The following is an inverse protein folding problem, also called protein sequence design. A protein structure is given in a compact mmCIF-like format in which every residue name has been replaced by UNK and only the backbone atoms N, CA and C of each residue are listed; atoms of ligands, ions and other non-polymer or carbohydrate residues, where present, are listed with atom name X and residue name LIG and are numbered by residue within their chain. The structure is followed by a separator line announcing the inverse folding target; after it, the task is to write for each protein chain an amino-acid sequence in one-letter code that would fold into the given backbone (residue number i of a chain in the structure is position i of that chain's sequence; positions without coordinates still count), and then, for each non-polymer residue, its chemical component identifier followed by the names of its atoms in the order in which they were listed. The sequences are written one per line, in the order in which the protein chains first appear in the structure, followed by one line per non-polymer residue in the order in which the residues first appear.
data_IF_361471636045
#
_entry.id   IF_361471636045
#
_cell.length_a   1.000
_cell.length_b   1.000
_cell.length_c   1.000
_cell.angle_alpha   90.00
_cell.angle_beta   90.00
_cell.angle_gamma   90.00
#
_symmetry.space_group_name_H-M   'P 1'
#
loop_
_entity.id
_entity.type
_entity.pdbx_description
1 polymer ?
#
# COMPACT_ATOMS: atom_id res chain seq x y z
N UNK A 1 9.78 6.02 -11.20
CA UNK A 1 10.17 4.39 -10.82
C UNK A 1 9.30 4.06 -9.38
N UNK A 2 8.34 5.11 -9.02
CA UNK A 2 8.01 4.40 -7.78
C UNK A 2 6.69 3.38 -8.20
N UNK A 3 5.90 3.51 -8.82
CA UNK A 3 4.93 2.51 -9.60
C UNK A 3 5.62 1.31 -10.25
N UNK A 4 6.54 0.85 -10.73
CA UNK A 4 7.67 -0.37 -10.62
C UNK A 4 7.86 -1.05 -9.48
N UNK A 5 8.97 -0.47 -8.43
CA UNK A 5 9.05 -0.58 -7.33
C UNK A 5 7.74 -1.12 -6.31
N UNK A 6 6.44 -0.25 -6.43
CA UNK A 6 5.28 -0.78 -6.09
C UNK A 6 4.89 -2.00 -6.76
N UNK A 7 4.75 -2.35 -7.32
CA UNK A 7 4.50 -3.77 -8.13
C UNK A 7 5.04 -4.50 -7.68
N UNK A 8 6.67 -4.60 -7.58
CA UNK A 8 7.63 -5.20 -7.12
C UNK A 8 7.14 -5.50 -5.52
N UNK A 9 7.33 -4.67 -4.63
CA UNK A 9 6.26 -4.84 -3.03
C UNK A 9 5.53 -5.43 -3.23
N UNK A 10 4.60 -5.60 -3.81
CA UNK A 10 3.20 -6.39 -3.87
C UNK A 10 3.48 -7.93 -4.28
N UNK A 11 4.59 -8.19 -5.01
CA UNK A 11 5.55 -9.18 -5.52
C UNK A 11 5.93 -9.90 -4.30
N UNK A 12 6.42 -9.13 -3.36
CA UNK A 12 7.34 -9.63 -2.26
C UNK A 12 6.11 -10.17 -1.10
N UNK A 13 5.32 -9.61 -1.14
CA UNK A 13 3.51 -9.36 -0.24
C UNK A 13 3.49 -10.89 -0.46
N UNK A 14 3.21 -10.92 -2.18
CA UNK A 14 2.48 -12.51 -2.74
C UNK A 14 3.68 -13.59 -2.21
N UNK A 15 4.49 -13.34 -2.51
CA UNK A 15 6.06 -14.30 -2.22
C UNK A 15 6.32 -14.75 -1.09
N UNK A 16 6.16 -13.94 0.15
CA UNK A 16 5.81 -13.67 1.64
C UNK A 16 5.14 -14.97 1.98
N UNK A 17 3.30 -14.79 1.60
CA UNK A 17 2.38 -15.40 1.98
C UNK A 17 2.30 -17.00 1.18
N UNK A 18 2.49 -16.85 0.21
CA UNK A 18 2.23 -17.94 -1.24
C UNK A 18 3.59 -18.85 -0.90
N UNK A 19 4.43 -18.68 -1.66
CA UNK A 19 6.14 -18.74 -1.76
C UNK A 19 6.50 -19.61 -0.15
N UNK A 20 5.73 -19.27 0.76
CA UNK A 20 6.40 -19.41 2.07
C UNK A 20 7.96 -18.40 1.94
N UNK A 21 8.45 -17.55 1.53
CA UNK A 21 9.21 -16.45 1.36
C UNK A 21 8.94 -15.47 2.88
N UNK A 22 9.04 -16.18 4.00
CA UNK A 22 8.84 -15.68 5.15
C UNK A 22 8.11 -14.57 5.55
N UNK A 23 6.85 -15.12 6.40
CA UNK A 23 5.83 -13.82 6.60
C UNK A 23 6.43 -12.20 7.11
N UNK A 24 7.53 -12.67 7.86
CA UNK A 24 8.23 -10.61 8.15
C UNK A 24 8.66 -10.35 6.81
N UNK A 25 8.73 -10.77 5.63
CA UNK A 25 9.36 -10.09 4.39
C UNK A 25 8.17 -8.88 3.96
N UNK A 26 6.77 -9.25 3.75
CA UNK A 26 5.67 -9.11 3.52
C UNK A 26 5.70 -7.64 4.67
N UNK A 27 5.93 -7.65 6.02
CA UNK A 27 5.74 -6.50 6.64
C UNK A 27 6.83 -5.75 6.49
N UNK A 28 8.06 -5.88 5.89
CA UNK A 28 9.22 -4.66 5.27
C UNK A 28 8.69 -4.03 4.26
N UNK A 29 7.70 -4.71 2.96
CA UNK A 29 7.08 -4.57 1.95
C UNK A 29 5.48 -3.11 2.32
N UNK A 30 5.13 -3.52 3.01
CA UNK A 30 3.94 -3.12 4.16
C UNK A 30 4.52 -1.34 4.32
N UNK A 31 5.72 -1.74 5.00
CA UNK A 31 5.83 -0.87 6.00
C UNK A 31 6.89 0.03 5.12
N UNK A 32 6.88 -0.16 3.48
CA UNK A 32 7.95 0.37 2.71
C UNK A 32 6.17 0.90 1.76
N UNK A 33 5.33 0.46 1.94
CA UNK A 33 4.00 1.18 1.21
C UNK A 33 4.02 2.06 1.90
N UNK A 34 3.68 2.36 3.70
CA UNK A 34 3.36 3.24 4.38
C UNK A 34 4.45 4.42 4.26
N UNK A 35 5.55 4.33 3.96
CA UNK A 35 6.64 5.43 3.63
C UNK A 35 6.02 6.16 2.49
N UNK A 36 5.98 5.38 1.26
CA UNK A 36 5.19 5.97 -0.08
C UNK A 36 4.30 6.72 0.33
N UNK A 37 3.45 6.12 0.76
CA UNK A 37 1.74 6.79 1.22
C UNK A 37 1.90 7.83 1.81
N UNK A 38 2.88 8.11 3.21
CA UNK A 38 3.36 9.35 3.57
C UNK A 38 3.93 10.29 3.04
N UNK A 39 4.50 10.16 2.09
CA UNK A 39 5.23 10.94 0.79
C UNK A 39 4.10 11.65 -0.02
N UNK A 40 3.34 10.23 -1.07
CA UNK A 40 2.49 11.04 -1.93
C UNK A 40 1.17 11.48 -1.39
N UNK A 41 0.72 11.17 -0.45
CA UNK A 41 -0.92 11.63 -0.08
C UNK A 41 -0.13 13.55 0.90
N UNK A 42 0.78 13.69 1.20
CA UNK A 42 1.62 14.90 1.82
C UNK A 42 1.58 15.79 0.24
N UNK A 43 1.98 15.18 -0.33
CA UNK A 43 2.15 15.83 -1.95
C UNK A 43 0.99 16.25 -2.45
N UNK A 44 -0.31 15.33 -2.62
CA UNK A 44 -1.15 15.17 -2.99
C UNK A 44 -2.20 16.53 -2.25
N UNK A 45 -2.48 16.20 -1.03
CA UNK A 45 -2.65 17.36 -0.03
C UNK A 45 -2.28 19.19 -0.24
N UNK A 46 -0.90 18.78 -0.47
CA UNK A 46 -0.59 20.77 -0.56
C UNK A 46 -0.74 20.82 -2.06
N UNK A 47 -0.85 19.67 -3.23
CA UNK A 47 -1.02 20.27 -4.70
C UNK A 47 -2.17 20.72 -4.97
N UNK A 48 -3.33 19.90 -3.86
CA UNK A 48 -4.52 19.23 -5.11
C UNK A 48 -5.44 19.75 -4.28
N UNK A 49 -5.32 19.70 -3.03
CA UNK A 49 -6.50 20.03 -1.95
C UNK A 49 -6.66 20.72 -0.57
N UNK A 50 -5.42 21.32 -0.42
CA UNK A 50 -4.92 21.77 0.78
C UNK A 50 -5.44 21.54 2.16
N UNK A 51 -5.35 22.17 2.87
CA UNK A 51 -5.65 21.81 4.69
C UNK A 51 -7.31 22.28 5.15
N UNK A 52 -7.77 22.63 4.52
CA UNK A 52 -9.28 23.52 4.35
C UNK A 52 -10.62 22.21 4.73
N UNK A 53 -12.10 22.73 4.99
CA UNK A 53 -13.08 21.49 5.10
C UNK A 53 -13.34 21.00 3.96
N UNK A 54 -13.79 22.02 2.79
CA UNK A 54 -13.87 21.33 1.30
C UNK A 54 -12.69 20.35 0.88
N UNK A 55 -11.48 21.13 1.04
CA UNK A 55 -10.37 19.89 0.73
C UNK A 55 -9.95 19.09 1.08
N UNK A 56 -10.74 18.48 2.89
CA UNK A 56 -10.40 17.57 3.58
C UNK A 56 -11.84 16.30 2.74
N UNK A 57 -12.71 16.80 2.65
CA UNK A 57 -13.81 15.73 2.19
C UNK A 57 -13.45 15.00 0.54
N UNK A 58 -12.67 16.41 0.12
CA UNK A 58 -13.00 16.28 -1.61
C UNK A 58 -11.12 15.04 -1.68
N UNK A 59 -10.60 15.18 -0.62
CA UNK A 59 -9.47 14.07 -0.70
C UNK A 59 -9.80 13.24 0.15
N UNK A 60 -10.45 12.73 0.82
CA UNK A 60 -11.27 11.35 1.69
C UNK A 60 -12.01 10.85 0.46
N UNK A 61 -13.15 11.71 -0.36
CA UNK A 61 -13.96 10.57 -1.46
C UNK A 61 -12.83 10.50 -2.41
N UNK A 62 -11.76 10.41 -2.69
CA UNK A 62 -11.01 10.91 -3.66
C UNK A 62 -10.38 9.51 -3.30
N UNK A 63 -10.00 9.00 -2.21
CA UNK A 63 -8.95 7.96 -1.10
C UNK A 63 -10.12 6.67 -1.34
N UNK A 64 -11.51 6.93 -0.77
CA UNK A 64 -12.46 6.29 -1.14
C UNK A 64 -12.42 5.42 -2.08
N UNK A 65 -13.06 6.52 -3.43
CA UNK A 65 -12.94 5.86 -4.62
C UNK A 65 -11.51 5.04 -4.78
N UNK A 66 -10.50 5.31 -4.29
CA UNK A 66 -9.31 4.46 -4.80
C UNK A 66 -9.15 3.40 -4.15
N UNK A 67 -10.11 3.14 -2.91
CA UNK A 67 -9.73 1.60 -2.47
C UNK A 67 -11.07 0.99 -2.21
N UNK A 68 -11.90 1.15 -2.17
CA UNK A 68 -13.30 0.55 -1.93
C UNK A 68 -13.75 -0.26 -2.70
N UNK A 69 -13.34 0.38 -4.12
CA UNK A 69 -14.42 -0.09 -5.71
C UNK A 69 -13.63 -1.60 -5.65
N UNK A 70 -12.26 -1.75 -6.04
CA UNK A 70 -11.54 -2.72 -5.60
C UNK A 70 -11.62 -4.02 -4.72
N UNK A 71 -11.89 -3.45 -3.18
CA UNK A 71 -11.47 -3.94 -2.12
C UNK A 71 -12.56 -4.49 -2.08
N UNK A 72 -13.84 -4.05 -2.08
CA UNK A 72 -15.35 -5.03 -2.66
C UNK A 72 -15.16 -6.23 -3.74
N UNK A 73 -14.77 -5.44 -4.66
CA UNK A 73 -14.55 -7.01 -5.93
C UNK A 73 -13.78 -7.95 -5.35
N UNK A 74 -12.51 -7.54 -4.25
CA UNK A 74 -11.82 -8.63 -3.60
C UNK A 74 -12.67 -9.42 -2.46
N UNK A 75 -13.58 -8.38 -1.79
CA UNK A 75 -14.13 -9.14 -0.98
C UNK A 75 -15.10 -10.37 -1.49
N UNK A 76 -15.76 -9.91 -2.93
CA UNK A 76 -17.01 -10.03 -3.10
C UNK A 76 -15.94 -11.51 -3.83
N UNK A 77 -15.37 -11.66 -4.42
CA UNK A 77 -14.06 -12.82 -5.22
C UNK A 77 -14.36 -13.99 -3.71
N UNK A 78 -13.46 -13.32 -2.71
CA UNK A 78 -13.41 -14.42 -2.04
C UNK A 78 -14.73 -14.67 -1.17
N UNK A 79 -16.23 -14.05 -1.19
CA UNK A 79 -16.96 -14.86 -0.47
C UNK A 79 -17.70 -16.16 -1.80
N UNK A 80 -17.53 -15.41 -3.18
CA UNK A 80 -17.99 -16.43 -4.07
C UNK A 80 -16.72 -17.75 -4.06
N UNK A 81 -15.76 -17.83 -3.90
CA UNK A 81 -14.55 -18.90 -3.82
C UNK A 81 -15.17 -20.10 -3.30
N UNK A 82 -15.07 -18.77 -1.53
CA UNK A 82 -15.69 -19.70 -0.25
C UNK A 82 -16.67 -20.68 -0.18
N UNK A 83 -17.95 -19.64 -0.76
CA UNK A 83 -19.21 -20.71 -1.30
C UNK A 83 -19.43 -21.89 -2.33
N UNK A 84 -18.15 -21.89 -3.18
CA UNK A 84 -17.79 -22.84 -4.28
C UNK A 84 -17.39 -23.83 -3.87
N UNK A 85 -16.30 -23.82 -2.77
CA UNK A 85 -15.27 -25.13 -2.01
C UNK A 85 -15.31 -24.37 -1.00
N UNK A 86 -15.92 -24.87 -0.04
CA UNK A 86 -16.44 -24.35 1.69
C UNK A 86 -15.14 -25.07 2.60
N UNK A 87 -15.14 -26.88 2.00
CA UNK A 87 -14.31 -27.32 2.68
C UNK A 87 -12.21 -27.37 2.08
N UNK A 88 -12.25 -26.97 1.19
CA UNK A 88 -10.73 -26.13 0.85
C UNK A 88 -10.54 -24.88 1.08
N UNK A 89 -11.70 -24.12 1.77
CA UNK A 89 -11.70 -22.92 2.16
C UNK A 89 -11.24 -22.67 3.71
N UNK A 90 -11.77 -23.68 4.50
CA UNK A 90 -11.51 -23.83 5.67
C UNK A 90 -9.43 -24.55 5.87
N UNK A 91 -9.71 -25.59 5.07
CA UNK A 91 -7.91 -26.19 4.61
C UNK A 91 -7.29 -25.28 4.05
N UNK A 92 -7.65 -24.16 3.24
CA UNK A 92 -6.49 -23.26 3.06
C UNK A 92 -6.30 -22.18 3.67
N UNK A 93 -7.00 -21.22 4.54
CA UNK A 93 -6.60 -20.39 4.94
C UNK A 93 -7.14 -19.67 6.62
N UNK A 94 -7.19 -20.19 7.90
CA UNK A 94 -8.07 -20.22 8.51
C UNK A 94 -8.84 -18.77 9.16
N UNK A 95 -8.56 -17.52 8.40
CA UNK A 95 -9.07 -16.40 7.91
C UNK A 95 -9.95 -16.25 6.89
N UNK A 96 -9.97 -17.15 6.07
CA UNK A 96 -10.59 -16.88 4.80
C UNK A 96 -11.92 -18.05 5.08
N UNK A 97 -12.89 -17.58 5.71
CA UNK A 97 -14.34 -18.43 5.81
C UNK A 97 -15.41 -16.97 6.04
N UNK A 98 -16.72 -17.56 5.56
CA UNK A 98 -17.46 -16.72 5.59
C UNK A 98 -17.87 -16.06 7.20
N UNK A 99 -18.28 -15.02 6.45
CA UNK A 99 -18.80 -14.33 7.98
C UNK A 99 -20.62 -14.57 9.22
N UNK A 100 -19.85 -14.94 10.10
CA UNK A 100 -21.08 -15.46 10.39
C UNK A 100 -22.71 -14.80 11.91
N UNK A 101 -22.16 -13.12 11.35
CA UNK A 101 -23.35 -12.53 12.24
C UNK A 101 -23.05 -11.32 11.21
N UNK A 102 -24.46 -10.61 11.03
CA UNK A 102 -24.63 -9.32 10.57
C UNK A 102 -24.00 -8.12 10.55
N UNK A 103 -22.46 -8.22 12.13
CA UNK A 103 -21.86 -7.54 12.95
C UNK A 103 -20.30 -7.74 12.16
N UNK A 104 -20.30 -8.97 11.39
CA UNK A 104 -18.94 -9.43 10.89
C UNK A 104 -19.20 -9.13 9.46
N UNK A 105 -20.31 -9.55 8.49
CA UNK A 105 -20.55 -8.68 7.39
C UNK A 105 -20.47 -7.54 7.30
N UNK A 106 -21.08 -6.09 8.28
CA UNK A 106 -21.11 -4.91 8.44
C UNK A 106 -19.75 -4.78 8.65
N UNK A 107 -18.54 -5.10 9.57
CA UNK A 107 -17.17 -5.11 9.75
C UNK A 107 -16.50 -5.52 8.04
N UNK A 108 -16.97 -6.42 7.13
CA UNK A 108 -16.53 -6.84 6.15
C UNK A 108 -16.55 -5.47 4.89
N UNK A 109 -18.00 -4.80 5.01
CA UNK A 109 -18.12 -4.03 4.19
C UNK A 109 -17.74 -2.91 4.43
N UNK A 110 -17.51 -2.55 5.55
CA UNK A 110 -16.46 -1.21 6.00
C UNK A 110 -15.70 -1.39 6.18
N UNK A 111 -14.89 -2.42 5.97
CA UNK A 111 -13.42 -2.58 6.46
C UNK A 111 -13.14 -2.21 8.04
N UNK A 112 -13.94 -2.86 8.65
CA UNK A 112 -13.22 -2.46 10.04
C UNK A 112 -12.24 -3.45 10.76
N UNK A 113 -11.26 -4.20 9.75
CA UNK A 113 -10.35 -4.98 10.64
C UNK A 113 -9.14 -3.92 10.45
N UNK A 114 -8.81 -3.87 11.88
CA UNK A 114 -7.71 -2.69 11.79
C UNK A 114 -6.29 -3.07 11.95
N UNK A 115 -6.35 -4.81 12.28
CA UNK A 115 -5.29 -5.31 12.43
C UNK A 115 -5.26 -6.91 12.19
N UNK A 116 -4.11 -7.71 11.91
CA UNK A 116 -4.24 -8.54 11.21
C UNK A 116 -4.55 -9.51 13.30
N UNK A 117 -5.09 -10.33 13.08
CA UNK A 117 -4.98 -10.87 14.84
C UNK A 117 -4.46 -12.04 14.95
N UNK A 118 -3.44 -12.54 15.30
CA UNK A 118 -2.42 -13.33 15.23
C UNK A 118 -2.96 -13.86 16.36
N UNK A 119 -3.09 -15.44 16.16
CA UNK A 119 -3.66 -16.60 17.48
C UNK A 119 -2.60 -16.26 18.71
N UNK A 120 -3.67 -15.96 19.89
CA UNK A 120 -3.28 -16.02 21.19
C UNK A 120 -4.07 -17.03 22.20
N UNK A 121 -3.28 -17.64 22.53
CA UNK A 121 -4.30 -19.00 23.59
C UNK A 121 -5.41 -18.20 24.22
N UNK A 122 -6.75 -18.83 23.49
CA UNK A 122 -8.03 -18.41 24.24
C UNK A 122 -8.82 -17.43 23.65
N UNK A 123 -8.38 -16.52 22.30
CA UNK A 123 -8.86 -15.78 21.56
C UNK A 123 -9.74 -16.12 20.35
N UNK A 124 -11.13 -16.17 20.01
CA UNK A 124 -11.76 -16.26 18.64
C UNK A 124 -11.15 -16.20 17.92
N UNK A 125 -10.46 -16.85 16.57
CA UNK A 125 -10.53 -16.39 14.92
C UNK A 125 -11.39 -15.37 15.04
N UNK A 126 -11.17 -14.31 14.65
CA UNK A 126 -11.94 -13.51 13.27
C UNK A 126 -11.70 -14.01 12.24
N UNK A 127 -12.99 -14.10 11.00
CA UNK A 127 -12.85 -14.21 9.74
C UNK A 127 -12.32 -13.04 8.70
N UNK A 128 -11.53 -13.10 8.16
CA UNK A 128 -11.18 -11.93 7.44
C UNK A 128 -10.87 -12.60 5.74
N UNK A 129 -11.98 -11.94 5.25
CA UNK A 129 -12.33 -13.02 3.85
C UNK A 129 -11.15 -12.31 2.90
N UNK A 130 -11.04 -10.85 3.35
CA UNK A 130 -9.71 -10.04 2.57
C UNK A 130 -8.32 -10.16 3.32
N UNK A 131 -7.54 -11.54 3.56
CA UNK A 131 -6.56 -11.31 4.53
C UNK A 131 -5.55 -9.83 4.58
N UNK A 132 -5.06 -9.35 3.23
CA UNK A 132 -4.43 -8.59 3.19
C UNK A 132 -4.94 -7.18 3.48
N UNK A 133 -6.57 -6.73 3.91
CA UNK A 133 -7.08 -5.55 3.59
C UNK A 133 -7.12 -4.94 4.82
N UNK A 134 -6.26 -5.47 6.13
CA UNK A 134 -5.81 -4.63 7.41
C UNK A 134 -4.92 -3.32 7.04
N UNK A 135 -4.20 -3.35 6.47
CA UNK A 135 -3.02 -2.70 5.57
C UNK A 135 -3.90 -1.36 4.96
N UNK A 136 -5.53 -1.55 4.41
CA UNK A 136 -6.18 -0.84 4.04
C UNK A 136 -7.15 0.17 5.02
N UNK A 137 -6.94 -0.08 5.87
CA UNK A 137 -7.78 0.11 7.19
C UNK A 137 -7.01 1.36 7.99
N UNK A 138 -5.52 0.20 8.32
CA UNK A 138 -4.50 1.68 8.69
C UNK A 138 -3.84 2.82 8.02
N UNK A 139 -3.90 2.43 6.46
CA UNK A 139 -3.68 3.52 5.50
C UNK A 139 -5.27 4.27 5.49
N UNK A 140 -6.20 4.16 5.64
CA UNK A 140 -7.63 4.73 5.51
C UNK A 140 -7.80 5.93 6.78
N UNK A 141 -7.36 5.17 7.97
CA UNK A 141 -6.68 5.86 9.73
C UNK A 141 -5.51 6.89 9.23
N UNK A 142 -4.84 6.72 8.51
CA UNK A 142 -3.51 7.66 8.58
C UNK A 142 -3.85 8.50 7.35
N UNK A 143 -4.72 8.47 6.50
CA UNK A 143 -4.96 9.71 5.86
C UNK A 143 -5.79 10.57 6.40
N UNK A 144 -6.69 9.89 7.27
CA UNK A 144 -7.72 11.21 8.54
C UNK A 144 -6.53 11.62 8.98
N UNK A 145 -5.38 11.19 10.22
CA UNK A 145 -4.53 11.43 10.46
C UNK A 145 -3.39 13.42 9.50
N UNK A 146 -3.40 12.82 8.58
CA UNK A 146 -2.54 13.36 7.46
C UNK A 146 -3.55 14.93 7.30
N UNK A 147 -4.69 14.65 6.72
CA UNK A 147 -5.32 15.69 5.96
C UNK A 147 -6.34 16.35 7.49
N UNK A 148 -5.91 15.83 9.06
CA UNK A 148 -6.45 16.75 10.08
C UNK A 148 -5.23 17.40 10.47
N UNK A 149 -4.02 17.19 10.06
CA UNK A 149 -2.47 18.02 10.16
C UNK A 149 -1.49 17.77 9.80
N UNK A 150 -1.08 16.19 9.84
CA UNK A 150 -0.10 16.17 10.28
C UNK A 150 0.96 16.13 9.48
N UNK A 151 0.38 16.41 7.55
CA UNK A 151 0.61 16.64 6.55
C UNK A 151 1.07 17.95 6.97
N UNK A 152 0.61 18.90 7.37
CA UNK A 152 0.55 20.68 6.65
C UNK A 152 2.05 20.75 7.20
N UNK A 153 3.13 20.77 7.81
CA UNK A 153 4.15 21.35 7.82
C UNK A 153 5.14 20.46 8.05
N UNK A 154 6.73 20.67 8.17
CA UNK A 154 7.94 19.67 8.36
C UNK A 154 7.17 19.11 10.05
N UNK A 155 7.03 20.50 11.27
CA UNK A 155 6.84 20.32 12.11
C UNK A 155 5.82 19.71 12.95
N UNK A 156 4.52 19.65 12.27
CA UNK A 156 3.72 18.39 12.39
C UNK A 156 3.79 16.72 11.38
N UNK A 157 4.92 16.94 10.46
CA UNK A 157 5.26 15.31 9.96
C UNK A 157 6.50 15.00 11.20
N UNK A 158 7.42 15.81 11.62
CA UNK A 158 8.70 15.69 12.54
C UNK A 158 7.34 14.86 13.81
N UNK A 159 6.31 16.02 14.18
CA UNK A 159 5.67 15.46 15.54
C UNK A 159 5.04 14.03 15.33
N UNK A 160 4.51 13.66 13.87
CA UNK A 160 3.99 12.04 13.82
C UNK A 160 5.26 11.12 13.68
N UNK A 161 6.04 11.37 13.23
CA UNK A 161 7.42 10.42 13.41
C UNK A 161 7.89 10.41 14.55
N UNK A 162 7.94 11.10 15.49
CA UNK A 162 8.36 11.17 17.41
C UNK A 162 7.20 10.39 17.68
N UNK A 163 5.73 10.60 17.44
CA UNK A 163 4.46 10.14 17.76
C UNK A 163 5.10 7.80 17.76
N UNK A 164 5.08 7.72 16.39
CA UNK A 164 5.32 7.20 15.77
C UNK A 164 6.98 5.86 16.74
N UNK A 165 7.91 6.63 16.70
CA UNK A 165 8.75 5.93 17.41
C UNK A 165 8.94 6.20 19.23
N UNK A 166 8.40 6.86 19.38
CA UNK A 166 7.81 6.40 20.69
C UNK A 166 6.38 5.34 20.94
N UNK A 167 5.37 5.68 20.36
CA UNK A 167 4.80 4.07 20.51
C UNK A 167 5.76 3.10 20.13
N UNK A 168 6.74 3.00 18.89
CA UNK A 168 6.97 1.79 19.18
C UNK A 168 8.60 1.94 19.86
N UNK A 169 9.04 2.35 20.79
CA UNK A 169 9.46 2.30 22.37
C UNK A 169 8.33 1.90 23.19
N UNK A 170 7.73 2.28 23.02
CA UNK A 170 6.34 2.05 24.26
C UNK A 170 5.97 0.35 24.19
N UNK A 171 5.72 0.09 22.75
CA UNK A 171 5.05 -1.06 22.07
C UNK A 171 6.32 -2.75 22.70
N UNK A 172 8.02 -1.96 22.58
CA UNK A 172 8.85 -2.79 22.62
C UNK A 172 8.66 -4.28 23.15
N UNK A 173 7.56 -4.71 23.83
CA UNK A 173 7.32 -5.66 24.58
C UNK A 173 6.19 -6.76 23.59
N UNK A 174 5.35 -5.90 22.77
CA UNK A 174 4.23 -6.38 22.27
C UNK A 174 4.69 -6.22 20.58
N UNK A 175 5.17 -7.20 19.89
CA UNK A 175 5.49 -7.04 18.34
C UNK A 175 4.21 -6.78 17.72
N UNK A 176 3.31 -7.46 17.59
CA UNK A 176 2.25 -7.31 16.91
C UNK A 176 1.72 -6.27 16.66
N UNK A 177 1.62 -4.95 18.00
CA UNK A 177 0.72 -3.87 18.66
C UNK A 177 1.60 -2.92 18.02
N UNK A 178 3.09 -3.17 17.90
CA UNK A 178 4.71 -2.60 17.35
C UNK A 178 4.26 -2.39 15.95
N UNK A 179 4.05 -3.10 15.38
CA UNK A 179 4.31 -3.46 13.95
C UNK A 179 2.73 -3.27 12.89
N UNK A 180 1.59 -3.69 13.66
CA UNK A 180 0.42 -3.70 12.77
C UNK A 180 -0.97 -2.81 13.54
N UNK A 181 -0.13 -2.30 15.04
CA UNK A 181 -1.53 -0.99 14.41
C UNK A 181 -1.07 -0.08 14.39
N UNK A 182 -2.38 1.03 14.48
CA UNK A 182 -2.75 2.10 13.52
C UNK A 182 -1.57 3.16 14.02
N UNK A 183 -1.52 3.35 15.43
CA UNK A 183 -0.54 4.11 15.91
C UNK A 183 1.26 3.94 15.02
N UNK A 184 1.29 2.46 14.83
CA UNK A 184 2.79 1.80 14.54
C UNK A 184 2.93 2.84 13.00
N UNK A 185 2.30 2.66 12.16
CA UNK A 185 2.06 3.36 11.24
C UNK A 185 2.23 4.63 11.08
N UNK A 186 2.33 5.42 12.26
CA UNK A 186 2.76 6.80 12.12
C UNK A 186 4.27 6.80 11.95
N UNK A 187 4.85 6.03 12.89
CA UNK A 187 6.24 5.81 12.03
C UNK A 187 7.08 6.37 10.33
N UNK A 188 6.34 4.87 9.67
CA UNK A 188 6.81 5.13 8.25
C UNK A 188 6.08 6.04 7.43
N UNK A 189 4.44 6.66 7.93
CA UNK A 189 4.53 8.43 7.53
C UNK A 189 5.02 8.81 7.94
N UNK A 190 5.28 8.98 9.43
CA UNK A 190 6.31 10.27 9.51
C UNK A 190 7.66 10.39 8.74
N UNK A 191 8.20 9.23 8.46
CA UNK A 191 9.32 9.69 7.53
C UNK A 191 8.50 9.96 5.84
N UNK A 192 7.56 9.54 5.42
CA UNK A 192 7.49 9.66 4.27
C UNK A 192 7.12 11.38 4.24
N UNK A 193 6.32 11.96 5.63
CA UNK A 193 5.72 13.34 5.31
C UNK A 193 7.19 14.22 5.05
N UNK A 194 8.27 13.83 5.98
CA UNK A 194 9.24 14.47 6.60
C UNK A 194 10.24 14.78 4.80
N UNK A 195 10.25 13.45 4.52
CA UNK A 195 10.90 13.07 3.01
C UNK A 195 10.39 14.12 2.00
N UNK A 196 8.98 14.07 2.32
CA UNK A 196 8.23 15.62 1.16
C UNK A 196 9.07 16.88 1.22
N UNK A 197 9.02 16.91 2.88
CA UNK A 197 9.67 18.45 2.95
C UNK A 197 11.16 18.62 2.23
N UNK A 198 12.01 17.57 2.72
CA UNK A 198 13.18 17.44 2.81
C UNK A 198 13.63 17.74 1.04
N UNK A 199 13.16 16.85 0.16
CA UNK A 199 13.30 16.85 -1.12
C UNK A 199 12.44 18.23 -1.32
N UNK A 200 11.41 18.80 -1.02
CA UNK A 200 11.29 19.92 -1.71
C UNK A 200 12.35 21.29 -1.00
N UNK A 201 12.42 20.47 0.07
CA UNK A 201 13.85 21.91 0.57
C UNK A 201 15.28 22.03 -0.14
N UNK A 202 15.64 20.75 -0.02
CA UNK A 202 16.87 20.66 -0.87
C UNK A 202 16.68 20.56 -2.83
N UNK A 203 15.72 21.10 -3.19
CA UNK A 203 15.39 21.25 -4.71
C UNK A 203 16.72 20.30 -5.41
N UNK A 204 16.72 19.01 -5.32
CA UNK A 204 17.51 17.99 -5.80
C UNK A 204 17.07 17.37 -6.78
N UNK A 205 17.54 17.83 -8.01
CA UNK A 205 17.10 16.70 -8.91
C UNK A 205 18.29 15.53 -9.65
N UNK A 206 17.76 14.37 -9.38
CA UNK A 206 19.09 13.40 -9.87
C UNK A 206 18.75 12.67 -11.14
N UNK A 207 19.49 12.57 -11.38
CA UNK A 207 19.46 11.50 -13.43
C UNK A 207 18.49 10.55 -12.93
N UNK A 208 17.99 9.75 -14.04
CA UNK A 208 16.49 8.97 -14.00
C UNK A 208 17.79 7.16 -13.99
N UNK A 209 19.18 7.50 -13.88
CA UNK A 209 20.02 6.42 -13.63
C UNK A 209 20.26 6.23 -12.30
N UNK A 210 20.47 7.60 -11.58
CA UNK A 210 20.77 7.29 -10.12
C UNK A 210 19.16 6.86 -9.58
N UNK A 211 18.44 6.77 -9.96
CA UNK A 211 16.82 6.79 -9.23
C UNK A 211 16.99 5.39 -9.61
N UNK A 212 16.96 4.63 -10.88
CA UNK A 212 17.14 3.38 -11.25
C UNK A 212 18.53 2.55 -10.69
N UNK A 213 19.44 3.26 -10.13
CA UNK A 213 20.23 2.01 -9.46
C UNK A 213 20.19 2.58 -7.75
N UNK A 214 18.89 3.64 -7.32
CA UNK A 214 18.83 3.48 -5.94
C UNK A 214 17.35 2.38 -5.98
N UNK A 215 16.60 2.31 -6.32
CA UNK A 215 16.04 1.15 -6.30
C UNK A 215 16.09 -0.24 -7.20
N UNK A 216 17.13 -0.96 -7.95
CA UNK A 216 17.45 -1.53 -8.04
C UNK A 216 18.85 -2.09 -6.42
N UNK A 217 19.37 -1.20 -5.98
CA UNK A 217 19.76 -1.37 -5.15
C UNK A 217 18.74 -1.68 -3.48
N UNK A 218 18.09 -0.86 -3.87
CA UNK A 218 16.71 -1.09 -2.25
C UNK A 218 16.38 -2.03 -2.16
N UNK A 219 16.17 -2.96 -3.43
CA UNK A 219 15.45 -4.15 -4.09
C UNK A 219 15.96 -5.18 -3.55
N UNK A 220 17.61 -5.02 -4.04
CA UNK A 220 18.22 -6.09 -3.67
C UNK A 220 18.96 -5.80 -2.15
N UNK A 221 18.55 -5.08 -1.59
CA UNK A 221 18.57 -4.67 0.11
C UNK A 221 17.50 -5.30 0.39
N UNK A 222 16.20 -5.21 0.27
CA UNK A 222 15.26 -5.46 0.73
C UNK A 222 15.10 -6.72 1.16
N UNK A 223 15.51 -7.38 -0.19
CA UNK A 223 16.00 -9.24 0.01
C UNK A 223 16.95 -9.61 0.79
N UNK A 224 18.11 -8.72 0.89
CA UNK A 224 19.17 -8.70 1.76
C UNK A 224 18.97 -9.24 2.94
N UNK A 225 18.16 -7.85 3.45
CA UNK A 225 17.87 -8.28 4.74
C UNK A 225 17.11 -9.27 5.91
N UNK A 226 16.21 -10.21 4.71
CA UNK A 226 16.13 -11.56 5.08
C UNK A 226 17.31 -12.39 5.39
N UNK A 227 18.32 -12.57 5.16
CA UNK A 227 19.56 -13.21 5.00
C UNK A 227 20.29 -12.91 6.62
N UNK A 228 20.01 -11.81 7.23
CA UNK A 228 20.37 -11.18 8.62
C UNK A 228 19.69 -12.46 9.53
N UNK A 229 20.37 -13.04 10.61
CA UNK A 229 19.86 -13.99 11.42
C UNK A 229 19.96 -13.54 12.50
N UNK A 230 18.65 -12.54 12.43
CA UNK A 230 18.09 -11.25 13.30
C UNK A 230 16.87 -11.32 13.50
N UNK A 231 16.28 -11.17 14.43
CA UNK A 231 14.77 -11.06 14.78
C UNK A 231 13.90 -9.93 13.65
N UNK A 232 13.80 -10.54 12.74
CA UNK A 232 12.98 -9.79 11.52
C UNK A 232 11.87 -8.16 12.32
N UNK A 233 10.69 -8.82 13.04
CA UNK A 233 10.65 -7.65 13.52
C UNK A 233 11.19 -6.64 14.22
N UNK A 234 12.48 -6.77 14.45
CA UNK A 234 13.74 -6.28 15.04
C UNK A 234 14.46 -5.06 14.22
N UNK A 235 15.89 -5.37 14.70
CA UNK A 235 16.71 -4.52 14.02
C UNK A 235 16.53 -4.42 12.37
N UNK A 236 16.27 -5.45 11.75
CA UNK A 236 15.81 -5.40 10.36
C UNK A 236 15.16 -4.33 9.91
N UNK A 237 13.51 -4.77 10.72
CA UNK A 237 12.57 -3.90 9.94
C UNK A 237 12.91 -2.14 10.08
N UNK A 238 13.56 -1.87 11.04
CA UNK A 238 14.22 -0.08 11.44
C UNK A 238 15.30 0.11 10.27
N UNK A 239 16.48 -0.98 9.80
CA UNK A 239 17.24 -1.21 8.93
C UNK A 239 16.59 -1.30 7.31
N UNK A 240 15.29 -1.78 6.85
CA UNK A 240 14.17 -1.63 6.03
C UNK A 240 14.07 -0.05 5.87
N UNK A 241 13.26 0.30 7.51
CA UNK A 241 12.81 1.70 7.24
C UNK A 241 13.94 2.99 6.36
N UNK A 242 15.30 2.67 7.06
CA UNK A 242 16.16 3.38 7.32
C UNK A 242 17.17 3.66 5.86
N UNK A 243 16.89 2.09 5.04
CA UNK A 243 17.81 2.23 4.16
C UNK A 243 16.73 2.73 2.82
N UNK A 244 15.48 2.24 3.33
CA UNK A 244 14.23 2.76 2.13
C UNK A 244 14.75 4.47 1.96
N UNK A 245 14.55 5.28 2.86
CA UNK A 245 14.19 6.64 3.10
C UNK A 245 15.73 7.03 2.21
N UNK A 246 16.53 6.83 2.75
CA UNK A 246 17.52 6.80 1.75
C UNK A 246 17.50 6.80 0.34
N UNK A 247 17.00 5.56 -0.25
CA UNK A 247 16.66 5.16 -1.73
C UNK A 247 15.30 6.12 -2.00
N UNK A 248 14.27 6.17 -1.39
CA UNK A 248 13.43 7.27 -1.62
C UNK A 248 13.78 8.43 -1.89
N UNK A 249 14.70 8.86 -1.63
CA UNK A 249 14.94 10.26 -1.54
C UNK A 249 15.85 10.31 -2.99
N UNK A 250 16.58 9.34 -3.94
CA UNK A 250 16.99 9.47 -4.98
C UNK A 250 15.66 9.67 -5.71
N UNK A 251 14.91 7.87 -5.70
CA UNK A 251 13.82 7.92 -6.57
C UNK A 251 12.99 8.89 -6.67
N UNK A 252 12.62 9.85 -5.71
CA UNK A 252 11.46 10.72 -5.86
C UNK A 252 11.82 12.28 -6.03
N UNK A 253 13.26 12.07 -6.02
CA UNK A 253 14.39 13.58 -6.60
C UNK A 253 14.40 13.21 -7.99
N UNK A 254 13.76 12.27 -8.69
CA UNK A 254 14.34 12.00 -10.10
C UNK A 254 13.76 12.72 -11.24
N UNK A 255 14.53 13.01 -12.08
CA UNK A 255 13.73 13.65 -13.73
C UNK A 255 13.33 12.71 -14.30
N UNK A 256 12.22 12.42 -14.59
CA UNK A 256 12.06 11.19 -15.46
C UNK A 256 11.41 11.56 -16.73
N UNK A 257 12.23 10.63 -17.74
CA UNK A 257 11.90 10.63 -19.22
C UNK A 257 10.56 10.00 -19.28
N UNK A 258 9.94 10.30 -20.86
CA UNK A 258 8.56 10.13 -21.30
C UNK A 258 7.95 8.41 -20.80
N UNK A 259 9.31 7.66 -21.45
CA UNK A 259 9.20 6.30 -21.50
C UNK A 259 9.11 5.85 -20.11
N UNK A 260 10.03 5.62 -19.26
CA UNK A 260 9.97 5.38 -17.47
C UNK A 260 8.65 5.72 -17.22
N UNK A 261 8.05 7.35 -17.49
CA UNK A 261 6.62 7.47 -16.80
C UNK A 261 6.00 6.65 -17.31
N UNK A 262 5.73 5.87 -18.64
CA UNK A 262 5.01 5.26 -19.24
C UNK A 262 5.15 3.56 -18.36
N UNK A 263 5.92 3.00 -18.45
CA UNK A 263 6.24 1.49 -17.52
C UNK A 263 6.08 1.95 -16.37
N UNK A 264 6.41 3.08 -15.38
CA UNK A 264 6.02 3.45 -14.10
C UNK A 264 4.25 3.46 -14.20
N UNK A 265 3.67 4.25 -14.75
CA UNK A 265 2.12 3.40 -14.35
C UNK A 265 1.65 2.47 -14.95
N UNK A 266 2.07 1.99 -15.70
CA UNK A 266 1.64 0.81 -16.40
C UNK A 266 1.58 -0.64 -15.45
N UNK A 267 3.04 -1.01 -15.20
CA UNK A 267 3.78 -1.87 -14.39
C UNK A 267 2.92 -1.19 -12.89
N UNK A 268 2.86 0.11 -12.51
CA UNK A 268 2.71 0.31 -11.23
C UNK A 268 0.83 0.25 -11.05
N UNK A 269 0.37 0.32 -11.86
CA UNK A 269 -1.03 0.28 -12.17
C UNK A 269 -1.39 -1.39 -11.50
N UNK A 270 -0.78 -2.16 -11.49
CA UNK A 270 -1.01 -3.33 -10.90
C UNK A 270 -0.47 -3.96 -9.76
N UNK A 271 0.32 -3.25 -9.08
CA UNK A 271 0.50 -3.29 -7.40
C UNK A 271 -0.66 -3.41 -6.57
N UNK A 272 -1.78 -2.53 -7.13
CA UNK A 272 -2.52 -2.91 -5.83
C UNK A 272 -3.87 -4.08 -6.13
N UNK A 273 -4.24 -4.26 -7.19
CA UNK A 273 -5.22 -5.63 -7.14
C UNK A 273 -4.15 -6.60 -7.03
N UNK A 274 -2.59 -6.55 -7.46
CA UNK A 274 -2.01 -7.77 -6.82
C UNK A 274 -2.08 -7.92 -5.52
N UNK A 275 -1.82 -6.98 -4.59
CA UNK A 275 -1.73 -7.05 -3.29
C UNK A 275 -3.09 -7.49 -2.57
N UNK A 276 -3.95 -7.12 -3.39
CA UNK A 276 -5.21 -7.29 -2.89
C UNK A 276 -5.81 -8.62 -3.36
N UNK A 277 -5.49 -9.54 -4.29
CA UNK A 277 -6.47 -10.46 -4.92
C UNK A 277 -5.67 -12.10 -4.83
N UNK A 278 -4.03 -11.42 -4.50
CA UNK A 278 -3.08 -12.69 -4.27
C UNK A 278 -3.68 -14.07 -3.66
N UNK A 279 -4.34 -13.93 -2.73
CA UNK A 279 -5.32 -15.00 -1.63
C UNK A 279 -6.14 -15.81 -2.95
N UNK A 280 -6.68 -15.04 -2.99
CA UNK A 280 -8.09 -15.61 -3.99
C UNK A 280 -7.43 -15.81 -5.37
N UNK A 281 -6.29 -15.52 -6.01
CA UNK A 281 -5.90 -16.04 -7.25
C UNK A 281 -5.36 -17.12 -6.78
N UNK A 282 -4.78 -17.75 -5.83
CA UNK A 282 -3.96 -18.76 -5.30
C UNK A 282 -5.14 -19.71 -4.52
N UNK A 283 -5.85 -19.38 -4.28
CA UNK A 283 -7.42 -20.24 -3.95
C UNK A 283 -7.85 -20.80 -5.11
N UNK A 284 -8.44 -20.13 -6.25
CA UNK A 284 -8.60 -20.19 -7.67
C UNK A 284 -7.26 -21.11 -8.42
N UNK A 285 -5.98 -21.31 -8.18
CA UNK A 285 -5.20 -22.30 -8.30
C UNK A 285 -5.37 -23.25 -7.64
N UNK A 286 -5.99 -23.74 -6.21
CA UNK A 286 -5.98 -24.95 -5.91
C UNK A 286 -7.69 -25.37 -6.17
N UNK A 287 -8.18 -24.71 -6.62
CA UNK A 287 -9.29 -25.44 -7.27
C UNK A 287 -9.03 -26.24 -8.62
N UNK A 288 -8.10 -25.56 -9.29
CA UNK A 288 -7.70 -26.07 -10.81
C UNK A 288 -6.71 -27.69 -10.12
N UNK A 289 -5.58 -27.94 -9.04
CA UNK A 289 -4.51 -28.05 -8.94
C UNK A 289 -5.42 -29.38 -8.21
N UNK A 290 -4.95 -31.03 -8.73
CA UNK A 290 -5.92 -32.30 -8.09
C UNK A 290 -4.84 -32.84 -7.04
N UNK A 291 -3.52 -31.78 -7.09
CA UNK A 291 -2.52 -31.71 -5.31
C UNK A 291 -2.79 -30.75 -5.38
N UNK A 292 -2.69 -30.46 -3.65
CA UNK A 292 -2.25 -29.16 -2.97
C UNK A 292 -0.66 -28.53 -3.25
N UNK A 293 -0.98 -27.66 -3.69
CA UNK A 293 0.20 -27.31 -4.11
C UNK A 293 0.74 -26.30 -2.83
N UNK A 294 1.53 -25.71 -2.49
CA UNK A 294 2.51 -24.94 -1.03
C UNK A 294 3.46 -23.92 -1.36
N UNK A 295 4.18 -23.30 -0.83
CA UNK A 295 5.41 -22.89 -1.16
C UNK A 295 5.06 -22.05 -2.31
N UNK A 296 6.23 -22.27 -2.62
CA UNK A 296 7.06 -21.83 -3.89
C UNK A 296 5.65 -22.16 -5.25
N UNK A 297 5.50 -22.92 -5.19
CA UNK A 297 5.33 -24.29 -6.65
C UNK A 297 3.49 -23.11 -6.66
N UNK A 298 2.93 -23.14 -5.05
CA UNK A 298 1.82 -22.64 -5.50
C UNK A 298 2.39 -20.88 -5.63
N UNK A 299 2.84 -20.07 -5.48
CA UNK A 299 3.79 -18.89 -6.09
C UNK A 299 3.66 -19.23 -7.55
N UNK A 300 4.48 -20.01 -8.19
CA UNK A 300 4.52 -20.15 -9.50
C UNK A 300 3.51 -20.25 -10.24
N UNK A 301 2.52 -21.29 -10.14
CA UNK A 301 1.40 -21.14 -10.27
C UNK A 301 0.31 -20.12 -10.24
N UNK A 302 0.38 -19.11 -9.32
CA UNK A 302 -0.66 -18.53 -8.80
C UNK A 302 0.07 -16.94 -9.78
N UNK A 303 1.47 -16.85 -9.90
CA UNK A 303 2.12 -15.46 -10.48
C UNK A 303 0.94 -15.00 -11.88
N UNK A 304 1.32 -16.18 -12.84
CA UNK A 304 0.39 -15.90 -14.14
C UNK A 304 -0.85 -15.22 -13.88
N UNK A 305 -1.71 -16.19 -12.83
CA UNK A 305 -3.38 -15.87 -12.77
C UNK A 305 -3.06 -14.28 -12.19
N UNK A 306 -2.71 -14.24 -11.04
CA UNK A 306 -2.39 -12.84 -10.30
C UNK A 306 -2.69 -11.95 -11.36
N UNK A 307 -1.54 -11.91 -12.12
CA UNK A 307 -0.88 -10.67 -13.16
C UNK A 307 -2.08 -10.65 -14.24
N UNK A 308 -2.51 -11.78 -14.60
CA UNK A 308 -3.79 -11.64 -15.88
C UNK A 308 -4.91 -10.88 -15.00
N UNK A 309 -5.46 -11.65 -13.76
CA UNK A 309 -6.73 -10.83 -13.02
C UNK A 309 -6.26 -9.27 -12.41
N UNK A 310 -5.17 -8.92 -12.18
CA UNK A 310 -4.82 -7.76 -11.83
C UNK A 310 -4.85 -6.67 -13.08
N UNK A 311 -4.19 -6.95 -14.15
CA UNK A 311 -4.11 -6.35 -15.70
C UNK A 311 -5.97 -6.31 -15.65
N UNK A 312 -6.62 -7.21 -15.58
CA UNK A 312 -7.82 -7.01 -15.98
C UNK A 312 -9.00 -5.78 -14.85
N UNK A 313 -8.48 -6.01 -13.70
CA UNK A 313 -8.80 -5.23 -12.54
C UNK A 313 -8.43 -4.20 -12.55
N UNK A 314 -7.50 -3.77 -13.21
CA UNK A 314 -6.78 -2.26 -13.29
C UNK A 314 -7.09 -1.54 -14.53
N UNK A 315 -7.79 -2.28 -15.93
CA UNK A 315 -8.11 -1.74 -16.89
C UNK A 315 -9.64 -1.61 -16.74
N UNK A 316 -10.29 -2.07 -15.89
CA UNK A 316 -11.68 -1.80 -15.41
C UNK A 316 -11.92 -0.63 -14.74
N UNK A 317 -10.92 -0.54 -13.74
CA UNK A 317 -10.41 0.36 -12.52
C UNK A 317 -10.54 1.85 -13.42
N UNK A 318 -9.33 2.11 -14.92
CA UNK A 318 -9.48 3.18 -15.31
C UNK A 318 -10.50 3.68 -15.95
N UNK A 319 -11.58 2.32 -16.57
CA UNK A 319 -12.60 2.95 -17.83
C UNK A 319 -13.77 3.24 -16.41
N UNK A 320 -13.80 2.83 -15.16
CA UNK A 320 -15.40 3.27 -14.74
C UNK A 320 -14.82 4.25 -13.22
N UNK A 321 -14.02 3.57 -12.18
CA UNK A 321 -13.44 4.37 -11.54
C UNK A 321 -11.91 6.38 -11.43
N UNK A 322 -11.77 6.14 -12.37
CA UNK A 322 -10.52 7.13 -12.43
C UNK A 322 -11.20 8.30 -13.05
N UNK A 323 -12.16 8.26 -13.91
CA UNK A 323 -13.23 9.38 -14.11
C UNK A 323 -13.84 10.01 -13.57
N UNK A 324 -14.81 9.23 -12.27
CA UNK A 324 -14.92 9.71 -10.99
C UNK A 324 -14.24 10.39 -10.29
N UNK A 325 -12.68 10.05 -10.32
CA UNK A 325 -11.64 10.45 -9.04
C UNK A 325 -11.31 12.13 -9.59
N UNK A 326 -10.60 11.50 -11.29
CA UNK A 326 -10.39 12.84 -11.84
C UNK A 326 -11.56 14.47 -11.87
N UNK A 327 -12.88 13.72 -11.64
CA UNK A 327 -14.26 14.53 -11.51
C UNK A 327 -13.94 15.26 -9.79
N UNK A 328 -13.67 14.26 -8.77
CA UNK A 328 -13.73 15.34 -7.47
C UNK A 328 -12.50 15.93 -7.43
N UNK A 329 -11.06 15.97 -8.34
CA UNK A 329 -10.05 16.57 -8.19
C UNK A 329 -9.94 17.59 -9.05
N UNK A 330 -11.11 17.92 -10.06
CA UNK A 330 -10.97 18.85 -11.33
C UNK A 330 -11.94 19.99 -10.38
N UNK A 331 -13.39 19.72 -9.53
CA UNK A 331 -14.32 21.00 -8.59
C UNK A 331 -13.30 21.62 -7.91
N UNK A 332 -11.84 21.27 -7.41
CA UNK A 332 -11.24 22.54 -6.72
C UNK A 332 -9.84 23.23 -7.34
N UNK A 333 -10.31 22.67 -8.72
CA UNK A 333 -8.95 24.39 -9.68
C UNK A 333 -9.68 25.90 -9.68
N UNK A 334 -11.24 25.93 -9.41
CA UNK A 334 -11.38 26.84 -9.35
C UNK A 334 -11.33 27.97 -8.74
N UNK A 335 -10.96 27.41 -7.43
CA UNK A 335 -10.47 28.72 -6.05
C UNK A 335 -9.55 29.16 -6.31
N UNK A 336 -8.40 28.86 -6.57
CA UNK A 336 -7.08 29.63 -6.65
C UNK A 336 -6.70 30.38 -8.34
N UNK A 337 -7.72 31.62 -8.28
CA UNK A 337 -7.81 32.24 -9.13
C UNK A 337 -6.31 32.93 -9.83
N UNK A 338 -5.86 33.03 -11.03
CA UNK A 338 -5.13 34.25 -11.35
C UNK A 338 -3.49 34.19 -11.97
N UNK A 339 -3.33 33.81 -13.28
CA UNK A 339 -2.50 34.14 -14.02
C UNK A 339 -2.51 33.49 -15.59
N UNK A 340 -2.12 34.49 -16.45
CA UNK A 340 -2.73 33.52 -17.75
C UNK A 340 -1.71 32.86 -18.53
N UNK A 341 -2.68 32.27 -19.16
CA UNK A 341 -1.92 31.45 -20.80
C UNK A 341 -0.91 32.31 -21.19
N UNK A 342 0.07 32.51 -21.40
CA UNK A 342 1.07 32.70 -21.94
C UNK A 342 0.80 31.97 -23.33
N UNK A 343 -0.23 31.82 -24.27
CA UNK A 343 0.13 31.95 -25.77
C UNK A 343 0.84 33.18 -26.41
N UNK A 344 1.83 32.34 -26.86
CA UNK A 344 2.68 33.97 -27.64
C UNK A 344 2.93 32.50 -28.53
N UNK A 345 2.63 32.52 -30.41
CA UNK A 345 3.09 33.60 -31.25
C UNK A 345 4.04 32.16 -31.89
N UNK A 346 3.97 31.27 -33.12
CA UNK A 346 3.23 31.87 -34.09
C UNK A 346 4.98 32.63 -35.05
N UNK A 347 4.93 32.05 -36.32
CA UNK A 347 6.22 32.26 -37.18
C UNK A 347 7.24 31.55 -37.07
N UNK A 348 7.21 31.08 -38.59
CA UNK A 348 8.43 30.28 -39.35
C UNK A 348 9.29 28.80 -38.37
#
# INVERSE_FOLDING_TARGET
MLGALRTFLALIVMAAHLGRWTDLTATYAVSTFFVISGYLMTATLHRNYGFGSSGFFRFFLNRFLRLYPMYWIAAGMSVLLIVLEPTLAEAYHRNFLLPDSLRSWASLAMNWYWRPDFPLPGKPSVSHIVPPAWALAVEFAMYVVLALGAARNIKTGVLCLLVGVSFHVAMAHDVNERIYAIPAAALPYGIGICLYFAIKACRASVTTYASVTATLLYAGFICALHFLPLDAAGIPYYLNLAGFAVAFFFIASATEGSYFRWIDRNIGGLSYPIYLIHYQAAFAIQLLLSTKAAGWTLFWFTLPLAVALSAALEYLNRQIVDPCRNAVRAKGGVLSGGAPNMSQSGTR
#
